data_IF_619701414775
#
_entry.id   IF_619701414775
#
_cell.length_a   1.000
_cell.length_b   1.000
_cell.length_c   1.000
_cell.angle_alpha   90.00
_cell.angle_beta   90.00
_cell.angle_gamma   90.00
#
_symmetry.space_group_name_H-M   'P 1'
#
loop_
_entity.id
_entity.type
_entity.pdbx_description
1 polymer ?
#
# COMPACT_ATOMS: atom_id res chain seq x y z
N UNK A 1 61.75 28.02 -12.26
CA UNK A 1 61.59 26.47 -12.75
C UNK A 1 59.96 26.31 -12.22
N UNK A 2 59.48 25.33 -12.62
CA UNK A 2 57.69 25.75 -13.24
C UNK A 2 57.10 24.99 -11.49
N UNK A 3 55.97 25.44 -10.99
CA UNK A 3 55.09 25.24 -9.91
C UNK A 3 54.35 24.00 -11.09
N UNK A 4 53.76 23.23 -10.61
CA UNK A 4 53.54 21.76 -11.22
C UNK A 4 52.12 22.05 -10.17
N UNK A 5 50.97 22.33 -10.54
CA UNK A 5 49.65 22.41 -10.18
C UNK A 5 49.10 20.72 -10.29
N UNK A 6 48.87 19.88 -10.04
CA UNK A 6 48.18 18.64 -9.82
C UNK A 6 46.62 19.11 -9.53
N UNK A 7 45.71 18.90 -10.78
CA UNK A 7 44.82 18.88 -10.64
C UNK A 7 44.37 17.56 -10.74
N UNK A 8 43.45 16.95 -9.17
CA UNK A 8 42.29 15.97 -8.79
C UNK A 8 41.12 16.05 -9.49
N UNK A 9 41.65 15.53 -11.09
CA UNK A 9 40.32 14.75 -11.70
C UNK A 9 39.36 14.53 -10.28
N UNK A 10 38.30 14.89 -10.27
CA UNK A 10 37.07 14.20 -9.91
C UNK A 10 36.42 13.55 -9.85
N UNK A 11 36.60 12.47 -10.99
CA UNK A 11 35.69 11.06 -11.06
C UNK A 11 34.51 11.05 -10.99
N UNK A 12 33.49 12.28 -11.57
CA UNK A 12 31.92 12.28 -10.98
C UNK A 12 32.23 10.61 -11.70
N UNK A 13 31.41 9.40 -10.63
CA UNK A 13 30.65 8.25 -10.97
C UNK A 13 29.66 9.11 -11.12
N UNK A 14 29.15 8.84 -11.99
CA UNK A 14 27.48 9.04 -12.70
C UNK A 14 26.92 7.35 -12.29
N UNK A 15 26.56 7.28 -11.11
CA UNK A 15 25.74 6.57 -11.20
C UNK A 15 24.74 6.15 -11.92
N UNK A 16 24.99 5.61 -13.18
CA UNK A 16 23.66 4.85 -13.97
C UNK A 16 22.66 4.79 -12.94
N UNK A 17 21.82 5.17 -12.91
CA UNK A 17 20.39 4.73 -12.16
C UNK A 17 20.02 3.55 -12.86
N UNK A 18 19.93 2.18 -12.21
CA UNK A 18 19.41 1.34 -13.19
C UNK A 18 18.08 1.54 -13.39
N UNK A 19 17.29 1.39 -14.13
CA UNK A 19 15.79 1.31 -14.63
C UNK A 19 15.46 0.62 -13.28
N UNK A 20 14.91 1.46 -12.48
CA UNK A 20 14.09 0.71 -11.62
C UNK A 20 13.14 0.63 -11.81
N UNK A 21 12.79 -1.13 -11.88
CA UNK A 21 12.06 -1.93 -12.53
C UNK A 21 11.27 -1.66 -10.16
N UNK A 22 9.95 -1.77 -10.55
CA UNK A 22 9.45 -2.38 -8.91
C UNK A 22 9.77 -3.56 -8.44
N UNK A 23 10.33 -3.60 -7.32
CA UNK A 23 11.14 -5.28 -6.80
C UNK A 23 9.49 -6.30 -7.08
N UNK A 24 8.68 -5.96 -7.31
CA UNK A 24 7.18 -6.80 -7.48
C UNK A 24 7.31 -7.60 -8.65
N UNK A 25 7.01 -9.12 -8.90
CA UNK A 25 6.43 -10.05 -9.55
C UNK A 25 5.68 -10.24 -10.00
N UNK A 26 5.47 -10.40 -11.74
CA UNK A 26 4.36 -10.68 -12.26
C UNK A 26 3.43 -9.50 -12.46
N UNK A 27 2.31 -9.70 -12.51
CA UNK A 27 1.56 -8.51 -13.24
C UNK A 27 0.95 -7.77 -11.86
N UNK A 28 0.78 -6.72 -12.33
CA UNK A 28 0.59 -5.48 -11.40
C UNK A 28 -0.54 -4.40 -12.13
N UNK A 29 -0.93 -4.31 -11.12
CA UNK A 29 -1.77 -2.65 -10.75
C UNK A 29 -1.03 -1.63 -10.92
N UNK A 30 -1.59 -0.56 -11.92
CA UNK A 30 -0.61 0.48 -11.86
C UNK A 30 -2.00 1.74 -10.85
N UNK A 31 -1.32 2.47 -9.90
CA UNK A 31 -2.59 3.37 -9.16
C UNK A 31 -2.34 4.63 -9.13
N UNK A 32 -3.29 5.56 -9.31
CA UNK A 32 -3.04 7.03 -8.95
C UNK A 32 -2.38 7.04 -7.51
N UNK A 33 -1.31 7.43 -6.58
CA UNK A 33 -0.88 7.59 -5.64
C UNK A 33 -2.29 8.29 -4.51
N UNK A 34 -3.22 9.29 -5.14
CA UNK A 34 -4.26 10.16 -4.71
C UNK A 34 -5.49 9.42 -4.63
N UNK A 35 -5.39 8.13 -5.79
CA UNK A 35 -6.90 7.39 -5.14
C UNK A 35 -6.25 5.69 -5.90
N UNK A 36 -5.90 5.15 -4.49
CA UNK A 36 -5.76 3.34 -5.13
C UNK A 36 -6.97 3.02 -5.18
N UNK A 37 -7.93 3.16 -5.46
CA UNK A 37 -9.43 2.56 -5.90
C UNK A 37 -9.16 2.88 -7.69
N UNK A 38 -8.26 3.54 -8.02
CA UNK A 38 -8.44 3.61 -9.37
C UNK A 38 -6.83 2.70 -10.02
N UNK A 39 -7.49 2.17 -11.59
CA UNK A 39 -6.39 1.55 -12.18
C UNK A 39 -6.52 2.16 -13.21
N UNK A 40 -5.13 2.18 -13.93
CA UNK A 40 -4.48 2.64 -15.04
C UNK A 40 -5.17 1.10 -16.01
N UNK A 41 -5.87 1.61 -17.30
CA UNK A 41 -6.73 0.73 -17.77
C UNK A 41 -6.41 0.87 -19.39
N UNK A 42 -6.24 -0.16 -19.80
CA UNK A 42 -5.90 -0.13 -21.74
C UNK A 42 -7.27 -0.16 -22.49
N UNK A 43 -7.97 0.65 -22.83
CA UNK A 43 -9.58 0.47 -23.60
C UNK A 43 -9.74 -1.24 -24.47
N UNK A 44 -8.26 -1.28 -25.05
CA UNK A 44 -8.78 -2.66 -26.22
C UNK A 44 -7.15 -2.73 -25.98
N UNK A 45 -7.03 -4.16 -26.85
CA UNK A 45 -5.83 -4.87 -27.29
C UNK A 45 -5.60 -4.54 -28.78
N UNK A 46 -5.82 -3.29 -29.27
CA UNK A 46 -5.30 -2.60 -30.27
C UNK A 46 -4.25 -1.76 -30.31
N UNK A 47 -3.33 -1.59 -31.60
CA UNK A 47 -2.24 -0.51 -31.32
C UNK A 47 -3.22 1.46 -31.24
N UNK A 48 -2.94 2.08 -30.59
CA UNK A 48 -3.33 3.24 -29.89
C UNK A 48 -4.33 3.21 -29.63
N UNK A 49 -4.22 2.36 -29.05
CA UNK A 49 -5.48 1.87 -27.71
C UNK A 49 -5.27 3.02 -26.65
N UNK A 50 -6.51 3.85 -26.39
CA UNK A 50 -6.51 4.73 -25.15
C UNK A 50 -5.64 4.18 -23.73
N UNK A 51 -5.20 4.70 -23.04
CA UNK A 51 -4.82 4.52 -22.08
C UNK A 51 -5.71 5.21 -20.93
N UNK A 52 -6.80 5.26 -19.75
CA UNK A 52 -7.40 5.12 -18.84
C UNK A 52 -7.27 5.11 -17.28
N UNK A 53 -7.47 6.46 -16.70
CA UNK A 53 -7.73 5.93 -15.22
C UNK A 53 -9.30 4.54 -15.02
N UNK A 54 -9.72 3.42 -14.67
CA UNK A 54 -10.70 3.30 -14.04
C UNK A 54 -10.73 2.81 -12.93
N UNK A 55 -12.21 2.48 -12.39
CA UNK A 55 -11.89 1.36 -10.98
C UNK A 55 -11.74 0.03 -11.33
N UNK A 56 -11.09 -0.30 -10.29
CA UNK A 56 -9.86 -1.73 -10.42
C UNK A 56 -10.94 -2.34 -10.19
N UNK A 57 -10.68 -3.73 -11.24
CA UNK A 57 -10.89 -5.04 -11.31
C UNK A 57 -10.74 -6.18 -11.26
N UNK A 58 -8.93 -5.73 -11.85
CA UNK A 58 -7.85 -6.75 -12.19
C UNK A 58 -7.97 -7.93 -13.25
N UNK A 59 -8.65 -6.63 -14.32
CA UNK A 59 -9.06 -7.48 -15.61
C UNK A 59 -7.69 -7.71 -15.93
N UNK A 60 -7.52 -8.43 -17.64
CA UNK A 60 -6.32 -8.69 -18.08
C UNK A 60 -6.31 -7.24 -18.99
N UNK A 61 -6.97 -6.24 -18.59
CA UNK A 61 -6.32 -4.61 -19.25
C UNK A 61 -5.72 -3.80 -18.49
N UNK A 62 -5.96 -4.48 -16.79
CA UNK A 62 -5.04 -3.91 -15.81
C UNK A 62 -4.25 -4.71 -15.19
N UNK A 63 -3.48 -5.29 -16.15
CA UNK A 63 -2.26 -6.72 -15.86
C UNK A 63 -0.88 -5.96 -16.22
N UNK A 64 -0.48 -4.90 -15.54
CA UNK A 64 0.63 -4.27 -16.14
C UNK A 64 2.13 -5.08 -15.88
N UNK A 65 3.15 -5.42 -16.74
CA UNK A 65 4.32 -6.39 -16.54
C UNK A 65 5.46 -5.31 -16.63
N UNK A 66 6.46 -4.93 -15.61
CA UNK A 66 7.35 -4.32 -16.15
C UNK A 66 8.75 -5.15 -16.31
N UNK A 67 9.21 -4.78 -17.61
CA UNK A 67 10.49 -5.78 -18.17
C UNK A 67 11.39 -4.86 -18.50
N UNK A 68 12.47 -4.99 -18.45
CA UNK A 68 13.45 -4.53 -19.17
C UNK A 68 13.78 -3.00 -19.56
N UNK A 69 12.58 -1.90 -18.96
CA UNK A 69 12.60 -0.39 -19.22
C UNK A 69 11.12 -0.57 -20.10
N UNK A 70 10.14 -1.94 -19.97
CA UNK A 70 8.89 -1.32 -20.69
C UNK A 70 7.80 -1.75 -19.80
N UNK A 71 6.77 -1.26 -19.54
CA UNK A 71 5.46 -1.24 -19.11
C UNK A 71 4.43 -2.05 -19.98
N UNK A 72 4.44 -3.10 -19.90
CA UNK A 72 3.82 -4.27 -20.75
C UNK A 72 2.61 -4.27 -20.52
N UNK A 73 1.19 -5.15 -21.36
CA UNK A 73 0.21 -5.17 -21.44
C UNK A 73 -0.57 -6.44 -22.57
N UNK A 74 -1.49 -6.87 -22.14
CA UNK A 74 -1.98 -8.17 -23.21
C UNK A 74 -0.89 -8.91 -23.51
N UNK A 75 0.36 -9.31 -22.90
CA UNK A 75 1.34 -9.88 -23.13
C UNK A 75 2.45 -8.94 -24.35
N UNK A 76 1.84 -8.43 -25.22
CA UNK A 76 2.74 -8.18 -26.89
C UNK A 76 2.59 -6.52 -26.74
N UNK A 77 2.15 -5.80 -26.15
CA UNK A 77 1.49 -4.76 -25.84
C UNK A 77 2.20 -3.62 -24.51
N UNK A 78 2.84 -2.82 -25.00
CA UNK A 78 3.72 -2.02 -24.26
C UNK A 78 2.49 -0.38 -24.09
N UNK A 79 2.71 0.15 -22.32
CA UNK A 79 2.85 1.79 -22.56
C UNK A 79 4.19 2.52 -23.37
N UNK A 80 3.33 3.51 -24.00
CA UNK A 80 3.23 4.41 -25.51
C UNK A 80 3.13 5.57 -25.45
N UNK A 81 4.31 6.29 -25.56
CA UNK A 81 4.10 7.88 -25.71
C UNK A 81 3.78 8.02 -27.05
N UNK A 82 2.72 8.57 -27.80
CA UNK A 82 2.04 8.65 -29.32
C UNK A 82 3.54 9.73 -30.05
N UNK A 83 3.78 9.17 -30.81
CA UNK A 83 5.04 9.49 -31.96
C UNK A 83 5.97 9.97 -30.91
N UNK A 84 6.59 9.78 -30.04
CA UNK A 84 7.65 10.12 -29.20
C UNK A 84 7.73 11.70 -29.06
N UNK A 85 6.50 12.27 -28.79
CA UNK A 85 6.29 13.70 -28.18
C UNK A 85 6.32 14.28 -27.03
N UNK A 86 7.68 14.96 -27.07
CA UNK A 86 7.86 15.10 -25.24
C UNK A 86 6.98 16.41 -24.71
N UNK A 87 6.08 16.70 -25.97
CA UNK A 87 5.16 18.15 -25.46
C UNK A 87 4.21 17.54 -23.95
N UNK A 88 4.56 18.74 -22.93
CA UNK A 88 3.34 18.58 -21.72
C UNK A 88 2.01 17.99 -22.27
N UNK A 89 1.28 17.22 -21.98
CA UNK A 89 -0.15 16.85 -22.17
C UNK A 89 -0.35 15.83 -22.91
N UNK A 90 0.47 15.54 -23.68
CA UNK A 90 0.17 14.02 -24.66
C UNK A 90 -0.12 12.92 -23.77
N UNK A 91 -1.05 12.36 -24.40
CA UNK A 91 -1.90 11.54 -24.14
C UNK A 91 -1.37 10.09 -24.21
N UNK A 92 -0.79 9.19 -23.09
CA UNK A 92 -0.60 7.77 -23.24
C UNK A 92 -1.85 7.02 -24.24
N UNK A 93 -1.05 6.18 -24.61
CA UNK A 93 -1.25 5.17 -25.47
C UNK A 93 -0.80 3.46 -25.35
N UNK A 94 -1.22 2.49 -26.06
CA UNK A 94 -0.52 1.51 -25.73
C UNK A 94 0.12 1.10 -27.50
N UNK A 95 0.78 0.53 -27.48
CA UNK A 95 1.16 -0.15 -29.20
C UNK A 95 2.27 -1.30 -28.73
N UNK A 96 2.14 -2.31 -29.76
CA UNK A 96 3.05 -3.35 -30.03
C UNK A 96 4.48 -2.99 -29.63
N UNK A 97 5.08 -4.01 -28.85
CA UNK A 97 6.12 -3.74 -27.72
C UNK A 97 7.26 -3.41 -28.75
N UNK A 98 8.35 -2.84 -29.25
CA UNK A 98 9.34 -2.84 -30.05
C UNK A 98 10.22 -4.31 -29.46
N UNK A 99 10.85 -4.40 -30.18
CA UNK A 99 12.08 -5.35 -30.08
C UNK A 99 13.50 -4.24 -29.97
N UNK A 100 13.64 -3.25 -30.32
CA UNK A 100 14.72 -3.04 -30.52
C UNK A 100 14.63 -1.30 -29.67
N UNK A 101 13.80 -1.61 -28.42
CA UNK A 101 13.86 -0.53 -27.36
C UNK A 101 13.44 0.70 -27.97
N UNK A 102 12.23 1.02 -28.44
CA UNK A 102 11.95 2.45 -28.86
C UNK A 102 11.83 3.14 -27.83
N UNK A 103 12.29 4.40 -27.55
CA UNK A 103 12.20 5.16 -26.63
C UNK A 103 11.34 5.96 -26.20
N UNK A 104 9.83 5.65 -27.03
CA UNK A 104 9.07 6.02 -26.98
C UNK A 104 8.08 5.03 -25.90
N UNK A 105 8.72 3.84 -25.92
CA UNK A 105 8.46 2.75 -24.49
C UNK A 105 9.18 2.30 -23.63
N UNK A 106 10.02 3.30 -23.59
CA UNK A 106 11.13 3.12 -22.06
C UNK A 106 10.60 3.42 -21.00
N UNK A 107 9.96 3.22 -19.43
CA UNK A 107 9.89 3.96 -18.72
C UNK A 107 10.65 3.09 -17.54
N UNK A 108 10.98 3.90 -16.64
CA UNK A 108 11.24 3.12 -15.06
C UNK A 108 10.15 3.92 -13.91
N UNK A 109 10.41 2.78 -12.87
CA UNK A 109 9.97 3.12 -12.07
C UNK A 109 10.57 3.62 -10.79
N UNK A 110 10.27 4.28 -10.14
CA UNK A 110 11.53 5.04 -9.22
C UNK A 110 11.11 4.80 -7.91
N UNK A 111 11.71 5.05 -6.66
CA UNK A 111 11.64 4.62 -5.11
C UNK A 111 10.77 5.53 -4.63
N UNK A 112 10.58 7.10 -5.51
CA UNK A 112 9.31 7.96 -4.72
C UNK A 112 7.91 7.61 -5.79
N UNK A 113 7.98 6.49 -5.89
CA UNK A 113 6.87 5.98 -6.68
C UNK A 113 6.07 6.87 -8.31
N UNK A 114 7.57 7.56 -9.22
CA UNK A 114 6.80 8.25 -9.96
C UNK A 114 7.10 6.89 -11.54
N UNK A 115 5.91 7.33 -12.32
CA UNK A 115 6.80 6.14 -13.55
C UNK A 115 7.06 7.71 -14.96
N UNK A 116 8.62 7.16 -14.28
CA UNK A 116 9.53 8.53 -15.37
C UNK A 116 9.61 7.80 -16.74
N UNK A 117 9.63 8.20 -18.16
CA UNK A 117 10.44 8.59 -19.16
C UNK A 117 11.40 9.00 -19.10
N UNK A 118 12.00 7.63 -19.65
CA UNK A 118 13.39 6.98 -19.79
C UNK A 118 14.26 8.41 -20.15
N UNK A 119 14.86 8.95 -19.74
CA UNK A 119 16.30 10.26 -20.50
C UNK A 119 15.05 11.25 -21.00
N UNK A 120 13.65 11.43 -20.78
CA UNK A 120 12.84 12.91 -21.16
C UNK A 120 12.48 13.62 -20.29
N UNK A 121 12.77 13.06 -18.91
CA UNK A 121 12.33 14.21 -17.76
C UNK A 121 11.27 14.61 -17.51
N UNK A 122 10.33 13.70 -17.90
CA UNK A 122 8.79 13.57 -17.84
C UNK A 122 8.26 12.48 -17.45
N UNK A 123 6.98 12.40 -16.73
CA UNK A 123 6.42 11.37 -16.07
C UNK A 123 5.20 11.54 -16.26
N UNK A 124 4.78 10.05 -16.34
CA UNK A 124 3.46 9.74 -15.98
C UNK A 124 2.48 11.11 -15.30
N UNK A 125 1.28 11.38 -15.68
CA UNK A 125 0.61 12.69 -14.92
C UNK A 125 -0.63 12.21 -15.21
N UNK A 126 -1.47 12.07 -13.74
CA UNK A 126 -3.11 12.40 -13.86
C UNK A 126 -3.37 13.53 -14.15
N UNK A 127 -3.85 13.73 -15.42
CA UNK A 127 -4.23 15.20 -15.74
C UNK A 127 -5.04 15.75 -15.10
N UNK A 128 -4.28 17.03 -14.36
CA UNK A 128 -5.13 17.97 -13.21
C UNK A 128 -5.83 17.11 -12.24
N UNK A 129 -5.19 15.94 -12.20
CA UNK A 129 -5.80 15.14 -10.61
C UNK A 129 -6.90 14.31 -10.96
N UNK A 130 -7.21 14.60 -12.13
CA UNK A 130 -9.06 14.20 -12.23
C UNK A 130 -9.24 12.59 -11.91
N UNK A 131 -10.17 12.19 -10.97
CA UNK A 131 -9.30 10.62 -10.39
C UNK A 131 -11.23 10.24 -10.77
N UNK A 132 -11.98 10.71 -12.24
CA UNK A 132 -13.32 10.43 -12.69
C UNK A 132 -12.75 9.26 -13.57
N UNK A 133 -13.50 7.92 -13.82
CA UNK A 133 -13.47 7.20 -14.75
C UNK A 133 -13.07 7.83 -15.93
N UNK A 134 -12.42 6.95 -17.33
CA UNK A 134 -12.36 7.47 -18.64
C UNK A 134 -10.94 8.60 -18.27
N UNK A 135 -10.74 9.11 -17.32
CA UNK A 135 -9.27 10.30 -17.45
C UNK A 135 -8.41 9.76 -18.47
N UNK A 136 -7.86 10.15 -19.01
CA UNK A 136 -6.70 9.87 -19.92
C UNK A 136 -5.29 10.31 -18.96
N UNK A 137 -4.33 9.56 -18.41
CA UNK A 137 -2.68 10.11 -17.81
C UNK A 137 -2.32 10.71 -19.30
N UNK A 138 -1.46 11.22 -18.80
CA UNK A 138 -0.62 11.62 -19.88
C UNK A 138 0.56 12.29 -19.31
N UNK A 139 1.98 12.79 -20.02
CA UNK A 139 3.40 12.82 -20.03
C UNK A 139 3.62 14.44 -19.41
N UNK A 140 3.89 14.99 -18.64
CA UNK A 140 4.29 16.10 -17.79
C UNK A 140 5.66 16.15 -17.16
N UNK A 141 6.30 17.32 -17.12
CA UNK A 141 7.69 17.56 -16.24
C UNK A 141 7.44 17.05 -15.08
N UNK A 142 8.62 16.09 -14.76
CA UNK A 142 8.26 15.56 -13.60
C UNK A 142 8.96 16.52 -12.27
N UNK A 143 7.69 16.67 -11.32
CA UNK A 143 7.95 16.91 -10.20
C UNK A 143 7.71 16.32 -8.86
N UNK A 144 8.56 16.37 -7.91
CA UNK A 144 8.73 15.35 -6.50
C UNK A 144 7.43 16.18 -5.45
N UNK A 145 6.84 16.93 -6.41
CA UNK A 145 5.87 17.78 -5.62
C UNK A 145 4.45 17.32 -5.73
N UNK A 146 4.10 16.58 -7.22
CA UNK A 146 3.36 17.20 -7.88
C UNK A 146 2.36 15.47 -7.34
N UNK A 147 1.82 15.43 -6.76
CA UNK A 147 0.81 13.98 -6.30
C UNK A 147 0.11 13.34 -8.01
N UNK A 148 0.06 14.32 -8.16
CA UNK A 148 -0.56 13.46 -10.10
C UNK A 148 0.44 13.05 -10.51
N UNK A 149 1.66 12.77 -9.81
CA UNK A 149 2.70 11.76 -10.58
C UNK A 149 3.09 10.76 -9.87
N UNK A 150 2.50 10.83 -8.46
CA UNK A 150 2.71 9.51 -7.79
C UNK A 150 1.80 8.81 -8.07
N UNK A 151 2.49 7.23 -8.47
CA UNK A 151 1.31 6.17 -8.88
C UNK A 151 2.27 5.16 -7.58
N UNK A 152 1.03 4.73 -6.99
CA UNK A 152 1.25 3.07 -6.20
C UNK A 152 1.37 1.69 -7.40
N UNK A 153 1.94 0.90 -6.98
CA UNK A 153 1.98 -0.20 -8.06
C UNK A 153 2.00 -1.21 -7.05
N UNK A 154 0.82 -2.13 -7.53
CA UNK A 154 0.86 -3.70 -6.54
C UNK A 154 -0.39 -4.66 -7.08
N UNK A 155 -0.76 -5.47 -6.47
CA UNK A 155 -1.91 -6.99 -6.75
C UNK A 155 -3.29 -6.30 -6.62
N UNK A 156 -4.23 -7.00 -7.46
CA UNK A 156 -5.06 -7.29 -6.66
C UNK A 156 -5.54 -8.48 -6.08
N UNK A 157 -6.42 -8.27 -4.94
CA UNK A 157 -6.40 -9.32 -4.37
C UNK A 157 -7.21 -10.84 -4.87
N UNK A 158 -7.27 -10.50 -5.93
CA UNK A 158 -8.35 -11.70 -7.18
C UNK A 158 -7.15 -12.46 -7.40
N UNK A 159 -6.01 -12.62 -7.96
CA UNK A 159 -5.33 -12.88 -9.15
C UNK A 159 -3.95 -12.34 -8.55
N UNK A 160 -3.64 -12.87 -7.14
CA UNK A 160 -2.19 -12.53 -6.34
C UNK A 160 -1.10 -14.25 -7.56
N UNK A 161 -0.15 -14.00 -7.59
CA UNK A 161 0.99 -14.71 -8.15
C UNK A 161 1.81 -15.73 -6.74
N UNK A 162 2.56 -16.80 -6.83
CA UNK A 162 2.75 -17.38 -5.67
C UNK A 162 3.38 -16.53 -5.05
N UNK A 163 4.19 -15.88 -5.73
CA UNK A 163 5.40 -15.09 -4.70
C UNK A 163 5.48 -13.60 -5.50
N UNK A 164 5.33 -12.20 -4.72
CA UNK A 164 5.50 -10.85 -5.18
C UNK A 164 6.67 -10.42 -5.19
N UNK A 165 7.99 -10.81 -4.20
CA UNK A 165 9.14 -10.58 -4.31
C UNK A 165 10.62 -11.56 -4.30
N UNK A 166 11.29 -11.20 -4.41
CA UNK A 166 12.85 -12.06 -4.66
C UNK A 166 12.82 -12.31 -2.66
N UNK A 167 13.01 -13.33 -2.95
CA UNK A 167 13.54 -13.45 -1.48
C UNK A 167 12.55 -13.39 -0.37
N UNK A 168 11.48 -13.99 -0.81
CA UNK A 168 10.27 -14.38 -0.06
C UNK A 168 10.22 -16.01 -0.10
N UNK A 169 9.88 -16.41 1.70
CA UNK A 169 9.86 -17.69 1.80
C UNK A 169 8.64 -18.34 1.95
N UNK A 170 7.62 -17.46 2.23
CA UNK A 170 6.07 -18.07 1.91
C UNK A 170 4.87 -17.67 0.72
N UNK A 171 3.92 -17.42 0.61
CA UNK A 171 3.36 -17.54 -0.50
C UNK A 171 1.77 -16.59 -0.28
N UNK A 172 1.95 -16.04 -1.70
CA UNK A 172 0.43 -15.02 -1.47
C UNK A 172 -0.43 -15.84 -2.11
N UNK A 173 -0.66 -16.81 -2.86
CA UNK A 173 -1.50 -17.81 -3.12
C UNK A 173 -1.77 -18.59 -2.32
N UNK A 174 -2.67 -18.60 -1.61
CA UNK A 174 -3.07 -18.65 -0.31
C UNK A 174 -4.43 -19.93 -0.06
N UNK A 175 -4.91 -19.57 -1.07
CA UNK A 175 -6.15 -20.41 -1.44
C UNK A 175 -7.12 -20.21 -0.25
N UNK A 176 -7.87 -20.91 0.21
CA UNK A 176 -9.04 -21.05 1.03
C UNK A 176 -9.08 -21.35 2.60
N UNK A 177 -8.39 -22.95 2.57
CA UNK A 177 -8.23 -23.37 3.75
C UNK A 177 -7.33 -22.99 4.84
N UNK A 178 -7.71 -22.76 5.50
CA UNK A 178 -7.02 -22.37 7.04
C UNK A 178 -5.86 -23.26 7.60
N UNK A 179 -4.97 -23.41 7.88
CA UNK A 179 -4.11 -24.22 8.61
C UNK A 179 -3.10 -23.84 9.36
N UNK A 180 -2.61 -24.37 10.90
CA UNK A 180 -1.52 -23.91 11.64
C UNK A 180 -0.38 -23.52 10.65
N UNK A 181 -0.39 -24.99 9.56
CA UNK A 181 1.06 -24.61 9.13
C UNK A 181 1.49 -24.26 7.63
N UNK A 182 0.06 -23.26 7.52
CA UNK A 182 0.41 -22.39 6.56
C UNK A 182 1.12 -21.02 6.06
N UNK A 183 2.42 -20.78 4.99
CA UNK A 183 2.69 -20.08 4.83
C UNK A 183 1.97 -19.11 4.14
N UNK A 184 1.20 -18.56 4.01
CA UNK A 184 0.37 -17.64 3.62
C UNK A 184 0.91 -15.99 3.74
N UNK A 185 0.94 -15.31 3.25
CA UNK A 185 2.25 -14.06 3.51
C UNK A 185 1.08 -12.91 3.11
N UNK A 186 -0.42 -12.74 2.98
CA UNK A 186 -1.32 -11.99 2.89
C UNK A 186 -2.23 -11.76 3.98
N UNK A 187 -1.91 -10.50 4.28
CA UNK A 187 -2.92 -9.81 6.19
C UNK A 187 -4.18 -9.22 5.68
N UNK A 188 -5.34 -8.92 6.00
CA UNK A 188 -6.27 -8.51 6.23
C UNK A 188 -6.69 -7.18 7.23
N UNK A 189 -7.32 -6.87 7.03
CA UNK A 189 -7.71 -5.22 8.26
C UNK A 189 -8.85 -4.80 7.66
N UNK A 190 -10.17 -4.77 8.47
CA UNK A 190 -11.51 -4.78 8.40
C UNK A 190 -12.10 -4.46 9.41
N UNK A 191 -12.06 -5.27 10.79
CA UNK A 191 -12.52 -4.94 12.15
C UNK A 191 -11.63 -5.49 13.38
N UNK A 192 -12.04 -5.09 14.40
CA UNK A 192 -12.20 -5.94 15.70
C UNK A 192 -12.52 -7.20 15.53
N UNK A 193 -13.22 -7.75 15.03
CA UNK A 193 -13.42 -9.25 14.33
C UNK A 193 -12.43 -9.86 13.16
N UNK A 194 -12.09 -9.32 12.49
CA UNK A 194 -11.83 -9.58 11.14
C UNK A 194 -10.47 -9.04 11.09
N UNK A 195 -9.13 -9.44 10.76
CA UNK A 195 -8.22 -9.12 10.60
C UNK A 195 -7.17 -9.84 10.99
N UNK A 196 -5.88 -9.85 10.75
CA UNK A 196 -4.76 -10.22 10.82
C UNK A 196 -3.31 -9.59 11.29
N UNK A 197 -2.56 -10.75 11.65
CA UNK A 197 -1.24 -10.34 12.51
C UNK A 197 -0.04 -11.11 11.73
N UNK A 198 1.18 -10.37 11.50
CA UNK A 198 2.48 -10.85 11.18
C UNK A 198 3.14 -11.92 12.62
N UNK A 199 3.45 -13.05 12.25
CA UNK A 199 3.74 -13.95 13.79
C UNK A 199 4.90 -14.99 12.86
N UNK A 200 5.45 -15.28 13.84
CA UNK A 200 6.54 -16.20 13.23
C UNK A 200 6.24 -17.73 12.89
N UNK A 201 6.97 -18.27 11.64
CA UNK A 201 6.13 -19.50 10.95
C UNK A 201 6.53 -20.53 12.00
N UNK A 202 7.68 -20.27 12.82
CA UNK A 202 8.32 -21.36 13.99
C UNK A 202 8.46 -20.90 14.80
N UNK A 203 8.84 -21.30 16.14
CA UNK A 203 9.02 -20.82 17.66
C UNK A 203 9.58 -19.58 17.26
N UNK A 204 10.22 -18.22 17.72
CA UNK A 204 11.22 -17.37 17.41
C UNK A 204 10.73 -15.57 17.99
N UNK A 205 11.85 -14.63 17.90
CA UNK A 205 12.03 -13.27 18.20
C UNK A 205 11.06 -12.58 17.36
N UNK A 206 10.53 -12.17 16.87
CA UNK A 206 9.97 -10.98 15.57
C UNK A 206 11.57 -10.29 15.07
N UNK A 207 12.21 -9.92 15.39
CA UNK A 207 13.56 -9.67 14.97
C UNK A 207 14.19 -10.74 14.27
N UNK A 208 14.70 -12.03 15.02
CA UNK A 208 14.82 -12.58 13.92
C UNK A 208 14.03 -13.50 12.80
N UNK A 209 13.13 -13.14 13.18
CA UNK A 209 12.23 -13.88 11.84
C UNK A 209 11.70 -12.71 10.64
N UNK A 210 11.55 -11.37 11.43
CA UNK A 210 10.90 -9.96 10.43
C UNK A 210 10.82 -10.44 9.42
N UNK A 211 11.53 -11.26 8.70
CA UNK A 211 11.71 -11.22 6.65
C UNK A 211 10.87 -12.45 6.34
N UNK A 212 10.43 -13.24 7.60
CA UNK A 212 9.42 -15.12 7.08
C UNK A 212 8.29 -15.28 7.53
N UNK A 213 7.75 -13.69 8.52
CA UNK A 213 6.38 -14.23 9.16
C UNK A 213 5.59 -13.99 8.07
N UNK A 214 4.55 -14.78 8.75
CA UNK A 214 3.47 -15.30 8.14
C UNK A 214 1.80 -14.35 8.86
N UNK A 215 0.90 -14.49 7.96
CA UNK A 215 -0.56 -14.08 8.50
C UNK A 215 -1.15 -14.91 9.01
N UNK A 216 -1.48 -14.58 10.33
CA UNK A 216 -2.44 -15.66 11.54
C UNK A 216 -3.94 -14.29 11.66
N UNK A 217 -4.82 -14.55 11.43
CA UNK A 217 -6.28 -14.29 11.04
C UNK A 217 -7.23 -14.66 12.02
N UNK A 218 -7.70 -13.52 13.11
CA UNK A 218 -8.93 -13.57 13.37
C UNK A 218 -9.72 -14.54 12.80
N UNK A 219 -10.19 -14.61 11.43
CA UNK A 219 -11.24 -15.62 10.84
C UNK A 219 -10.37 -16.78 10.29
N UNK A 220 -10.92 -17.95 9.93
CA UNK A 220 -10.47 -18.69 8.54
C UNK A 220 -10.89 -18.31 7.03
N UNK A 221 -10.49 -19.04 6.26
CA UNK A 221 -11.11 -18.79 5.06
C UNK A 221 -10.24 -18.20 3.96
N UNK A 222 -9.34 -17.64 4.74
CA UNK A 222 -8.31 -16.69 3.30
C UNK A 222 -7.04 -17.91 3.32
N UNK A 223 -6.76 -18.91 3.80
CA UNK A 223 -5.92 -20.06 3.61
C UNK A 223 -4.56 -19.84 4.58
N UNK A 224 -4.81 -18.92 5.77
CA UNK A 224 -3.84 -18.29 6.64
C UNK A 224 -4.04 -19.01 7.79
N UNK A 225 -3.08 -18.77 8.83
CA UNK A 225 -3.40 -19.32 10.08
C UNK A 225 -3.96 -18.88 10.73
N UNK A 226 -5.20 -19.43 12.12
CA UNK A 226 -6.07 -19.13 12.42
C UNK A 226 -5.05 -18.57 14.34
N UNK A 227 -5.70 -17.26 14.89
CA UNK A 227 -5.05 -16.68 15.91
C UNK A 227 -5.76 -17.94 16.39
N UNK A 228 -6.04 -18.63 17.76
CA UNK A 228 -5.69 -19.62 19.09
C UNK A 228 -7.03 -18.69 19.09
N UNK A 229 -7.91 -19.54 19.89
CA UNK A 229 -9.41 -18.94 20.66
C UNK A 229 -8.36 -18.57 22.33
N UNK A 230 -8.57 -17.27 22.56
CA UNK A 230 -8.36 -16.71 23.86
C UNK A 230 -6.63 -16.27 24.01
N UNK A 231 -6.09 -16.41 22.72
CA UNK A 231 -5.35 -15.56 22.58
C UNK A 231 -5.71 -14.03 23.12
N UNK A 232 -6.22 -13.31 21.99
CA UNK A 232 -6.44 -11.69 22.43
C UNK A 232 -7.53 -11.69 23.88
N UNK A 233 -6.66 -10.94 24.49
CA UNK A 233 -7.36 -10.08 25.66
C UNK A 233 -7.78 -8.68 25.46
N UNK A 234 -7.92 -7.83 25.08
CA UNK A 234 -8.16 -6.82 24.21
C UNK A 234 -8.35 -6.48 22.24
N UNK A 235 -9.26 -5.87 21.50
CA UNK A 235 -8.75 -5.91 20.44
C UNK A 235 -9.45 -4.21 20.04
N UNK A 236 -9.29 -3.18 19.58
CA UNK A 236 -10.02 -2.15 19.65
C UNK A 236 -9.26 -1.67 17.96
N UNK A 237 -10.36 -1.89 17.45
CA UNK A 237 -10.28 -0.57 15.67
C UNK A 237 -10.70 0.13 15.34
N UNK A 238 -10.00 0.92 14.85
CA UNK A 238 -10.46 2.22 14.13
C UNK A 238 -10.39 2.49 13.05
N UNK A 239 -11.67 3.19 12.52
CA UNK A 239 -11.50 3.40 10.86
C UNK A 239 -11.10 4.91 10.89
N UNK A 240 -10.19 5.72 10.29
CA UNK A 240 -9.81 7.12 9.98
C UNK A 240 -10.27 7.82 8.60
N UNK A 241 -10.21 8.67 8.01
CA UNK A 241 -10.59 9.41 6.92
C UNK A 241 -9.40 8.24 5.92
N UNK A 242 -8.20 8.62 6.71
CA UNK A 242 -6.66 7.69 5.86
C UNK A 242 -6.10 6.61 6.25
N UNK A 243 -6.73 6.19 7.01
CA UNK A 243 -6.05 5.03 7.72
C UNK A 243 -7.22 4.04 8.44
N UNK A 244 -6.58 2.52 8.77
CA UNK A 244 -7.44 1.88 9.70
C UNK A 244 -6.51 1.19 10.70
N UNK A 245 -6.92 1.20 12.11
CA UNK A 245 -6.02 0.49 12.73
C UNK A 245 -6.21 -0.28 13.49
N UNK A 246 -5.58 -1.27 14.30
CA UNK A 246 -6.02 -2.44 15.09
C UNK A 246 -4.92 -2.52 15.87
N UNK A 247 -5.29 -2.30 17.62
CA UNK A 247 -4.44 -2.52 18.61
C UNK A 247 -4.79 -3.41 19.59
N UNK A 248 -4.26 -3.91 20.14
CA UNK A 248 -4.53 -5.14 21.52
C UNK A 248 -3.46 -5.51 22.16
N UNK A 249 -4.16 -6.97 23.28
CA UNK A 249 -3.26 -7.06 24.04
C UNK A 249 -3.42 -8.63 23.78
N UNK A 250 -2.89 -9.72 24.37
CA UNK A 250 -3.16 -10.85 24.27
C UNK A 250 -1.89 -11.62 24.97
N UNK A 251 -1.94 -13.30 24.87
CA UNK A 251 -0.82 -14.10 24.90
C UNK A 251 -0.81 -14.70 23.70
N UNK A 252 0.53 -13.66 22.93
CA UNK A 252 0.79 -13.97 21.37
C UNK A 252 1.46 -14.89 21.77
N UNK A 253 2.66 -15.39 22.56
CA UNK A 253 2.88 -16.84 22.39
C UNK A 253 2.44 -17.94 21.60
N UNK A 254 1.25 -17.73 21.35
CA UNK A 254 0.74 -18.63 20.79
C UNK A 254 0.64 -18.57 19.55
N UNK A 255 1.28 -17.41 19.09
CA UNK A 255 1.33 -17.39 17.16
C UNK A 255 2.62 -17.72 17.02
N UNK A 256 3.38 -18.15 18.16
CA UNK A 256 4.91 -18.61 17.86
C UNK A 256 5.74 -17.37 18.73
N UNK A 257 5.37 -16.55 18.81
CA UNK A 257 6.51 -15.22 19.36
C UNK A 257 6.97 -16.26 20.90
N UNK A 258 8.45 -15.68 20.97
CA UNK A 258 9.01 -16.35 22.00
C UNK A 258 8.77 -15.47 23.44
N UNK A 259 8.16 -15.87 24.62
CA UNK A 259 7.71 -15.11 25.78
C UNK A 259 9.25 -14.36 26.20
N UNK A 260 8.92 -12.97 26.46
CA UNK A 260 9.74 -11.86 26.74
C UNK A 260 10.08 -11.20 25.80
N UNK A 261 9.78 -11.94 24.48
CA UNK A 261 10.30 -11.11 23.50
C UNK A 261 9.45 -9.66 22.98
N UNK A 262 10.48 -8.46 23.19
CA UNK A 262 9.76 -6.95 23.36
C UNK A 262 9.02 -6.47 22.05
N UNK A 263 9.12 -7.40 21.12
CA UNK A 263 8.65 -7.45 19.81
C UNK A 263 9.48 -6.65 18.52
N UNK A 264 9.22 -5.93 17.29
CA UNK A 264 9.84 -5.28 16.21
C UNK A 264 9.06 -4.80 15.78
N UNK A 265 9.34 -3.74 14.51
CA UNK A 265 9.05 -3.64 13.86
C UNK A 265 8.57 -4.08 12.46
N UNK A 266 7.68 -4.11 11.57
CA UNK A 266 6.94 -4.54 10.38
C UNK A 266 6.77 -3.55 9.48
N UNK A 267 6.64 -3.64 8.17
CA UNK A 267 6.59 -2.86 7.36
C UNK A 267 6.87 -3.17 5.92
N UNK A 268 6.00 -2.51 4.91
CA UNK A 268 6.23 -2.86 3.73
C UNK A 268 7.76 -3.18 2.64
N UNK A 269 8.87 -2.16 3.50
CA UNK A 269 9.87 -1.38 2.79
C UNK A 269 11.35 -2.26 3.12
N UNK A 270 11.09 -2.25 4.52
CA UNK A 270 12.35 -2.82 5.43
C UNK A 270 13.57 -2.00 5.15
N UNK A 271 14.69 -2.35 6.17
CA UNK A 271 15.91 -1.92 5.99
C UNK A 271 16.66 -1.97 4.73
N UNK A 272 16.28 -3.04 3.71
CA UNK A 272 16.86 -3.16 2.43
C UNK A 272 16.28 -2.89 1.06
N UNK A 273 15.14 -2.56 1.49
CA UNK A 273 14.04 -2.19 0.55
C UNK A 273 12.97 -3.33 0.20
N UNK A 274 13.09 -4.00 0.96
CA UNK A 274 11.64 -5.45 0.56
C UNK A 274 11.65 -5.19 2.20
N UNK A 275 10.09 -5.46 2.56
CA UNK A 275 9.08 -5.72 3.35
C UNK A 275 9.83 -6.49 4.17
N UNK A 276 9.45 -6.62 5.47
CA UNK A 276 9.15 -7.39 6.66
C UNK A 276 8.04 -8.05 6.99
N UNK A 277 7.12 -8.89 7.13
CA UNK A 277 7.99 -9.87 5.93
C UNK A 277 7.88 -9.55 4.76
N UNK A 278 8.92 -10.49 3.74
CA UNK A 278 9.52 -10.33 2.27
C UNK A 278 7.95 -10.35 1.49
N UNK A 279 7.35 -9.73 0.80
CA UNK A 279 6.59 -9.99 -0.40
C UNK A 279 5.14 -10.03 0.95
N UNK A 280 4.85 -9.79 1.90
CA UNK A 280 3.95 -9.32 2.78
C UNK A 280 2.72 -8.34 1.97
N UNK A 281 1.54 -8.88 1.63
CA UNK A 281 0.73 -7.48 1.16
C UNK A 281 -0.23 -7.23 2.28
N UNK A 282 -1.02 -6.42 2.23
CA UNK A 282 -2.16 -5.76 3.44
C UNK A 282 -2.89 -5.35 2.68
N UNK A 283 -4.30 -6.27 2.59
CA UNK A 283 -5.88 -5.82 2.23
C UNK A 283 -6.79 -5.49 3.42
N UNK A 284 -8.03 -4.64 2.43
CA UNK A 284 -9.08 -4.21 3.43
C UNK A 284 -9.63 -3.72 2.75
N UNK A 285 -11.45 -3.65 3.62
CA UNK A 285 -12.59 -3.60 3.21
C UNK A 285 -13.04 -1.66 3.16
N UNK A 286 -12.07 -1.04 3.96
CA UNK A 286 -12.70 0.04 4.87
C UNK A 286 -12.32 0.73 3.84
N UNK A 287 -11.69 1.32 2.64
CA UNK A 287 -11.74 1.79 1.31
C UNK A 287 -12.01 1.98 0.16
N UNK A 288 -12.33 0.32 0.15
CA UNK A 288 -12.57 -0.32 -1.03
C UNK A 288 -12.45 -1.80 -0.96
N UNK A 289 -13.10 -2.55 -2.11
CA UNK A 289 -13.50 -3.81 -2.05
C UNK A 289 -12.54 -4.42 -2.04
N UNK A 290 -11.90 -5.16 -0.84
CA UNK A 290 -10.01 -5.44 -0.87
C UNK A 290 -8.93 -5.21 -1.47
N UNK A 291 -9.43 -3.76 -1.57
CA UNK A 291 -8.23 -2.68 -1.80
C UNK A 291 -6.43 -3.04 -1.25
N UNK A 292 -5.94 -3.27 -1.92
CA UNK A 292 -4.23 -3.13 -1.48
C UNK A 292 -4.15 -1.66 -0.25
N UNK A 293 -3.53 -2.14 0.57
CA UNK A 293 -3.07 -0.97 1.21
C UNK A 293 -1.39 -0.83 1.43
N UNK A 294 -0.74 -0.51 0.53
CA UNK A 294 0.52 -0.13 0.42
C UNK A 294 1.66 0.20 1.11
N UNK A 295 1.17 1.56 2.06
CA UNK A 295 1.79 1.75 3.44
C UNK A 295 0.98 1.39 4.03
N UNK A 296 1.95 0.62 4.72
CA UNK A 296 1.71 -0.10 6.66
C UNK A 296 2.41 -0.26 7.21
N UNK A 297 2.02 -0.16 8.63
CA UNK A 297 3.28 -0.14 9.73
C UNK A 297 2.10 -0.97 10.88
N UNK A 298 3.28 -2.15 11.50
CA UNK A 298 2.92 -3.37 12.61
C UNK A 298 3.83 -3.26 13.43
N UNK A 299 3.40 -3.40 14.89
CA UNK A 299 4.65 -4.15 15.88
C UNK A 299 3.70 -4.96 16.64
N UNK A 300 4.26 -6.39 16.72
CA UNK A 300 3.80 -7.26 17.70
C UNK A 300 4.84 -7.76 18.78
N UNK A 301 4.33 -7.96 19.93
CA UNK A 301 5.26 -8.62 21.18
C UNK A 301 4.91 -10.01 21.36
N UNK A 302 5.16 -10.46 22.63
CA UNK A 302 4.66 -11.46 23.71
C UNK A 302 3.17 -11.43 24.01
N UNK A 303 3.11 -9.63 23.82
CA UNK A 303 1.52 -9.24 25.20
C UNK A 303 1.06 -8.59 23.91
N UNK A 304 1.56 -7.71 23.07
CA UNK A 304 0.53 -6.56 22.21
C UNK A 304 0.95 -6.96 20.96
N UNK A 305 0.07 -5.74 20.48
CA UNK A 305 -0.10 -5.66 18.78
C UNK A 305 -0.02 -4.44 18.60
N UNK A 306 0.01 -3.91 17.56
CA UNK A 306 -0.90 -2.74 16.80
C UNK A 306 -0.42 -2.77 15.72
N UNK A 307 -1.25 -2.45 14.44
CA UNK A 307 -1.03 -2.78 13.10
C UNK A 307 -2.05 -1.22 12.40
N UNK A 308 -1.39 -0.60 11.52
CA UNK A 308 -2.21 0.28 10.66
C UNK A 308 -1.77 0.36 9.38
N UNK A 309 -3.02 0.38 8.97
CA UNK A 309 -2.79 0.52 7.22
C UNK A 309 -3.28 1.53 6.76
N UNK A 310 -2.70 2.25 5.56
CA UNK A 310 -2.68 4.03 5.15
C UNK A 310 -3.07 3.89 3.80
N UNK A 311 -4.20 5.26 3.63
CA UNK A 311 -4.27 5.48 2.04
C UNK A 311 -4.30 6.84 1.99
N UNK A 312 -3.80 7.19 0.93
CA UNK A 312 -4.12 8.40 0.20
C UNK A 312 -3.04 9.34 0.44
N UNK A 313 -2.87 10.22 -0.38
CA UNK A 313 -1.61 11.23 -0.39
C UNK A 313 -0.40 10.93 0.52
N UNK A 314 -0.69 11.38 1.79
CA UNK A 314 -0.39 11.03 3.32
C UNK A 314 0.11 9.46 3.65
N UNK A 315 0.07 8.56 2.83
CA UNK A 315 -0.04 7.56 3.76
C UNK A 315 0.87 6.86 4.06
N UNK A 316 2.52 7.11 3.52
CA UNK A 316 3.40 6.87 3.94
C UNK A 316 3.67 8.18 5.26
N UNK A 317 3.73 9.07 5.48
CA UNK A 317 3.23 9.69 6.56
C UNK A 317 2.32 9.03 7.97
N UNK A 318 1.51 8.97 7.19
CA UNK A 318 0.42 8.47 8.41
C UNK A 318 1.08 7.08 8.93
N UNK A 319 1.76 6.23 8.07
CA UNK A 319 2.41 4.83 8.52
C UNK A 319 3.64 4.56 8.00
N UNK A 320 4.70 5.81 9.13
CA UNK A 320 6.31 5.94 9.13
C UNK A 320 6.90 4.49 9.43
N UNK A 321 7.80 4.74 9.26
CA UNK A 321 9.07 2.99 8.95
C UNK A 321 10.05 3.65 9.28
N UNK A 322 10.46 4.51 10.52
CA UNK A 322 11.42 4.83 11.06
C UNK A 322 11.47 5.15 12.18
N UNK A 323 10.67 4.68 13.23
CA UNK A 323 10.18 4.83 14.58
C UNK A 323 10.27 3.37 15.23
N UNK A 324 11.11 2.31 15.11
CA UNK A 324 11.10 0.93 15.02
C UNK A 324 11.08 0.67 16.24
N UNK A 325 11.82 1.42 17.48
CA UNK A 325 12.08 1.08 18.68
C UNK A 325 11.39 1.94 19.81
N UNK A 326 10.04 2.39 19.15
CA UNK A 326 9.36 3.33 19.53
C UNK A 326 8.27 1.82 20.78
N UNK A 327 8.01 1.21 19.65
CA UNK A 327 6.75 0.35 19.87
C UNK A 327 5.43 0.93 19.60
N UNK A 328 4.44 0.07 20.47
CA UNK A 328 2.66 0.49 19.40
C UNK A 328 2.37 1.55 20.44
N UNK A 329 2.38 2.04 21.31
CA UNK A 329 1.63 2.82 22.67
C UNK A 329 2.40 4.21 22.33
N UNK A 330 3.65 4.42 21.43
CA UNK A 330 4.05 5.76 20.72
C UNK A 330 3.78 6.09 19.24
N UNK A 331 3.85 5.14 18.50
CA UNK A 331 3.80 5.06 17.31
C UNK A 331 2.10 5.27 17.01
N UNK A 332 1.50 4.54 17.56
CA UNK A 332 -0.03 3.91 17.40
C UNK A 332 -0.99 3.78 18.97
N UNK A 333 -0.67 5.40 19.39
CA UNK A 333 -1.57 5.60 20.81
C UNK A 333 -3.08 5.04 20.31
N UNK A 334 -3.57 4.16 20.64
CA UNK A 334 -5.23 3.76 21.13
C UNK A 334 -5.33 3.28 22.33
N UNK A 335 -7.01 2.34 22.48
CA UNK A 335 -7.22 1.96 23.29
C UNK A 335 -6.41 0.49 23.47
N UNK A 336 -5.69 -0.10 24.66
CA UNK A 336 -4.84 -1.35 24.53
C UNK A 336 -5.71 -2.00 25.49
N UNK A 337 -7.05 -2.04 26.33
CA UNK A 337 -7.29 -2.25 27.65
C UNK A 337 -7.90 -3.65 27.43
N UNK A 338 -7.47 -4.28 28.07
CA UNK A 338 -7.82 -5.80 28.08
C UNK A 338 -9.50 -6.15 28.77
N UNK A 339 -10.52 -6.74 28.27
CA UNK A 339 -11.68 -6.89 28.04
C UNK A 339 -12.35 -5.89 26.99
N UNK A 340 -12.09 -5.02 26.28
CA UNK A 340 -12.68 -4.12 25.31
C UNK A 340 -12.17 -4.95 24.16
N UNK A 341 -13.49 -5.34 23.06
CA UNK A 341 -13.66 -5.75 21.99
C UNK A 341 -14.09 -4.75 21.21
N UNK A 342 -13.77 -3.26 20.43
CA UNK A 342 -14.44 -2.69 19.65
C UNK A 342 -14.06 -2.22 18.23
N UNK A 343 -15.32 -1.96 17.41
CA UNK A 343 -15.03 -1.11 16.29
C UNK A 343 -15.72 0.29 16.27
N UNK A 344 -14.41 1.03 16.07
CA UNK A 344 -14.45 2.48 16.26
C UNK A 344 -14.56 3.08 14.67
N UNK A 345 -15.49 4.76 15.15
CA UNK A 345 -14.55 5.30 14.11
C UNK A 345 -13.43 6.55 14.73
N UNK A 346 -12.72 7.16 13.89
CA UNK A 346 -11.95 7.63 14.48
C UNK A 346 -11.30 9.44 13.64
N UNK A 347 -11.14 10.16 14.17
CA UNK A 347 -10.05 11.43 13.94
C UNK A 347 -8.46 10.97 13.54
N UNK A 348 -8.12 11.38 12.34
CA UNK A 348 -6.29 10.63 12.28
C UNK A 348 -5.71 11.58 13.38
N UNK A 349 -4.97 10.33 13.94
CA UNK A 349 -3.94 11.03 15.01
C UNK A 349 -2.69 12.03 13.99
N UNK A 350 -2.30 12.46 15.22
CA UNK A 350 -1.16 13.61 15.24
C UNK A 350 0.13 12.34 14.16
N UNK A 351 0.82 12.97 12.87
CA UNK A 351 2.03 12.31 12.35
C UNK A 351 2.76 11.83 13.67
N UNK A 352 3.58 10.47 13.13
CA UNK A 352 4.56 9.69 13.77
C UNK A 352 5.89 11.03 14.13
N UNK A 353 6.20 11.37 14.79
CA UNK A 353 7.29 12.38 15.15
C UNK A 353 7.15 13.35 14.84
N UNK A 354 5.59 14.18 14.52
CA UNK A 354 5.62 15.63 14.14
C UNK A 354 5.01 16.30 15.25
N UNK A 355 5.93 16.67 16.19
CA UNK A 355 5.45 18.12 17.18
C UNK A 355 5.64 19.61 16.76
N UNK A 356 4.21 19.94 16.87
CA UNK A 356 3.88 21.10 16.17
C UNK A 356 4.76 21.44 14.89
N UNK A 357 5.39 22.07 14.58
CA UNK A 357 6.00 22.49 13.11
C UNK A 357 7.58 21.79 13.44
N UNK A 358 7.73 20.76 14.38
CA UNK A 358 9.09 19.92 14.55
C UNK A 358 8.91 18.84 14.13
N UNK A 359 9.97 18.03 13.57
CA UNK A 359 9.85 17.10 13.45
C UNK A 359 11.13 15.81 14.44
N UNK A 360 11.13 15.44 15.09
CA UNK A 360 11.78 14.63 15.93
C UNK A 360 12.02 13.31 15.53
N UNK A 361 13.44 12.33 15.27
CA UNK A 361 14.40 11.49 15.09
C UNK A 361 14.30 10.70 15.83
N UNK A 362 14.39 9.42 16.04
CA UNK A 362 14.68 8.44 16.50
C UNK A 362 16.16 8.46 16.95
N UNK A 363 16.44 8.32 18.22
CA UNK A 363 17.72 8.47 18.67
C UNK A 363 18.06 10.14 19.29
N UNK A 364 17.36 11.16 18.58
CA UNK A 364 17.42 12.22 19.23
C UNK A 364 16.80 12.18 20.79
N UNK A 365 17.70 13.33 21.68
CA UNK A 365 17.13 13.37 22.84
C UNK A 365 17.04 15.13 23.24
N UNK A 366 15.63 15.21 24.06
CA UNK A 366 14.95 14.36 24.49
C UNK A 366 13.88 13.49 23.72
N UNK A 367 13.83 12.30 24.28
CA UNK A 367 12.64 11.31 23.49
C UNK A 367 11.47 11.79 23.96
N UNK A 368 10.69 12.75 22.92
CA UNK A 368 9.48 12.99 23.36
C UNK A 368 8.03 11.89 23.83
N UNK A 369 7.48 12.34 25.02
CA UNK A 369 5.91 11.87 24.83
C UNK A 369 5.26 11.34 23.75
N UNK A 370 4.67 9.95 23.55
CA UNK A 370 3.51 9.36 22.51
C UNK A 370 2.70 11.10 22.18
N UNK A 371 2.52 11.07 21.06
CA UNK A 371 1.18 11.49 20.93
C UNK A 371 -0.18 11.26 21.72
N UNK A 372 -0.90 11.84 22.14
CA UNK A 372 -2.28 11.73 22.82
C UNK A 372 -3.18 10.84 21.54
N UNK A 373 -3.90 9.75 21.75
CA UNK A 373 -4.61 8.70 20.92
C UNK A 373 -6.03 9.98 20.23
N UNK A 374 -5.94 9.91 19.04
CA UNK A 374 -7.16 10.72 18.44
C UNK A 374 -8.52 10.67 18.71
N UNK A 375 -8.98 11.44 19.20
CA UNK A 375 -10.87 10.58 19.32
C UNK A 375 -11.46 9.86 18.73
N UNK A 376 -11.82 8.75 19.24
CA UNK A 376 -12.51 7.80 18.85
C UNK A 376 -14.26 8.37 19.24
N UNK A 377 -15.14 7.68 18.03
CA UNK A 377 -16.34 7.89 18.02
C UNK A 377 -16.92 6.70 17.19
N UNK A 378 -18.61 6.55 17.37
CA UNK A 378 -19.53 5.68 17.18
C UNK A 378 -18.76 4.04 17.58
N UNK A 379 -18.40 4.26 18.49
CA UNK A 379 -17.98 2.47 18.84
C UNK A 379 -19.00 1.75 19.42
N UNK A 380 -19.05 0.60 18.78
CA UNK A 380 -19.86 -0.87 19.38
C UNK A 380 -18.56 -1.73 19.44
N UNK A 381 -19.08 -2.06 20.57
CA UNK A 381 -18.51 -3.18 21.50
C UNK A 381 -18.91 -4.44 20.62
N UNK A 382 -17.71 -5.37 20.72
CA UNK A 382 -18.10 -6.85 19.82
C UNK A 382 -17.73 -7.92 21.26
N UNK A 383 -18.51 -9.15 20.82
CA UNK A 383 -18.08 -10.68 21.32
C UNK A 383 -16.31 -10.73 21.38
N UNK A 384 -15.58 -11.26 22.47
CA UNK A 384 -14.68 -12.04 22.60
C UNK A 384 -14.46 -12.47 20.95
N UNK A 385 -13.15 -12.36 21.01
CA UNK A 385 -13.11 -12.74 19.27
C UNK A 385 -12.53 -13.93 19.40
N UNK A 386 -13.84 -14.66 18.20
CA UNK A 386 -13.35 -16.42 18.23
C UNK A 386 -13.31 -16.64 16.48
N UNK A 387 -12.08 -18.05 16.22
CA UNK A 387 -11.97 -18.30 14.96
C UNK A 387 -13.55 -18.52 14.46
N UNK A 388 -14.07 -17.82 12.99
CA UNK A 388 -15.01 -18.33 12.61
C UNK A 388 -14.71 -18.06 10.86
N UNK A 389 -15.45 -18.28 10.01
CA UNK A 389 -15.46 -18.22 8.90
C UNK A 389 -15.41 -16.99 8.36
N UNK A 390 -14.27 -16.03 7.43
CA UNK A 390 -14.59 -14.97 7.32
C UNK A 390 -16.13 -15.12 6.42
N UNK A 391 -16.85 -13.78 6.34
CA UNK A 391 -18.17 -13.45 5.73
C UNK A 391 -18.05 -13.67 4.22
N UNK A 392 -18.29 -14.09 3.16
CA UNK A 392 -18.32 -14.35 1.86
C UNK A 392 -18.71 -13.71 1.02
N UNK A 393 -18.37 -13.13 -0.20
CA UNK A 393 -19.02 -12.19 -0.96
C UNK A 393 -20.14 -11.53 -1.06
N UNK A 394 -20.60 -12.68 -0.88
CA UNK A 394 -22.74 -12.84 -1.19
C UNK A 394 -23.38 -12.34 0.28
N UNK A 395 -22.85 -12.74 1.27
CA UNK A 395 -23.00 -11.97 3.15
C UNK A 395 -23.07 -10.61 3.11
N UNK A 396 -21.97 -10.12 2.54
CA UNK A 396 -21.91 -8.36 2.35
C UNK A 396 -22.66 -7.75 1.87
N UNK A 397 -24.08 -7.35 2.39
CA UNK A 397 -24.69 -6.65 1.85
C UNK A 397 -24.02 -5.06 1.82
N UNK A 398 -23.15 -5.04 0.25
CA UNK A 398 -22.95 -3.41 0.35
C UNK A 398 -24.18 -2.68 -0.15
N UNK A 399 -24.27 -2.38 1.29
CA UNK A 399 -25.32 -1.04 1.07
C UNK A 399 -24.23 0.44 0.37
N UNK A 400 -24.46 0.25 -1.18
CA UNK A 400 -23.71 1.29 -1.70
C UNK A 400 -25.18 2.49 -0.68
N UNK A 401 -24.20 3.26 0.08
CA UNK A 401 -24.65 5.00 0.18
C UNK A 401 -24.60 5.36 -1.31
N UNK A 402 -25.54 5.41 -1.82
CA UNK A 402 -26.01 6.07 -2.82
C UNK A 402 -25.47 7.79 -2.67
N UNK A 403 -24.29 8.39 -3.23
CA UNK A 403 -24.26 9.39 -3.36
C UNK A 403 -26.05 10.14 -3.64
N UNK A 404 -25.98 11.51 -2.81
CA UNK A 404 -27.18 11.84 -2.98
C UNK A 404 -27.50 12.66 -4.56
N UNK A 405 -29.06 12.08 -5.23
CA UNK A 405 -29.26 12.34 -6.45
C UNK A 405 -28.56 13.77 -6.52
N UNK A 406 -27.87 14.67 -7.41
CA UNK A 406 -27.70 16.01 -7.74
C UNK A 406 -28.90 16.68 -7.62
N UNK A 407 -29.23 17.19 -6.43
CA UNK A 407 -30.03 18.59 -6.73
C UNK A 407 -30.25 18.85 -8.41
N UNK A 408 -31.42 18.64 -8.96
CA UNK A 408 -31.63 19.26 -10.39
C UNK A 408 -31.18 20.35 -10.15
N UNK A 409 -30.20 21.10 -11.32
CA UNK A 409 -29.99 22.63 -11.13
C UNK A 409 -31.00 23.76 -11.39
N UNK A 410 -30.89 24.67 -10.70
CA UNK A 410 -31.98 25.24 -11.13
C UNK A 410 -32.31 25.61 -12.57
N UNK A 411 -33.44 26.02 -13.39
CA UNK A 411 -33.95 26.05 -14.50
C UNK A 411 -33.66 27.13 -15.14
N UNK A 412 -32.38 27.47 -15.50
CA UNK A 412 -31.95 28.86 -16.40
C UNK A 412 -33.40 30.12 -16.42
N UNK A 413 -34.05 30.98 -16.12
CA UNK A 413 -35.37 32.16 -16.10
C UNK A 413 -34.42 32.44 -17.58
N UNK A 414 -35.80 32.12 -18.72
CA UNK A 414 -35.80 32.85 -20.22
C UNK A 414 -35.18 33.97 -20.06
N UNK A 415 -34.41 34.27 -20.74
CA UNK A 415 -33.81 35.59 -20.85
C UNK A 415 -34.86 36.18 -22.15
N UNK A 416 -34.90 37.63 -21.47
CA UNK A 416 -36.26 38.31 -22.35
C UNK A 416 -35.19 38.88 -24.02
N UNK A 417 -35.98 38.48 -24.46
CA UNK A 417 -35.45 38.51 -26.22
C UNK A 417 -35.65 40.20 -26.37
N UNK A 418 -34.54 40.97 -26.93
CA UNK A 418 -34.67 42.36 -26.63
C UNK A 418 -34.05 42.15 -28.32
#
# INVERSE_FOLDING_TARGET
MRFSRFAAALSLLITLAKAQTPPYLGALLIEPGVNNGKCLTAASNTDGAIVTIQACTGSTSQQWKFNGGSVKIFGSKCLDVPSGSATNGNKLQIWTCSTNKNPNQQFYYTGDNHLSWTNHGKCLDLTSGNQADGTRPQIWDCSNTNANQVWNVGYSANNLPATTEKGQSGTNACGTTSSQNSKCQNAYINSAEDFCLWAPPSKGTIGDTERDEVSWCSKSGRGTRTIPNGTLKGVHFVKTPDYVQITGTGDLTKLNILKGDSGGELDPHGADGNGNPIGGLVFGNAFGNMLQYHEWTSFISDTEFCFRACVGPNAARNCQHIYDVMGCYWNMPANYDAGKFENCDADNDLPMGVYGTSTWYQGQKPTPAAHPAAKSSNCVNVPSITVAPARRRRDIGMEYVRAPAPTPAPTPAPTPLF
#
